data_IF_959945814341
#
_entry.id   IF_959945814341
#
_cell.length_a   1.000
_cell.length_b   1.000
_cell.length_c   1.000
_cell.angle_alpha   90.00
_cell.angle_beta   90.00
_cell.angle_gamma   90.00
#
_symmetry.space_group_name_H-M   'P 1'
#
loop_
_entity.id
_entity.type
_entity.pdbx_description
1 polymer ?
#
# COMPACT_ATOMS: atom_id res chain seq x y z
N UNK A 1 -5.15 13.48 -21.56
CA UNK A 1 -4.68 11.81 -21.06
C UNK A 1 -2.52 12.00 -21.73
N UNK A 2 -2.31 10.66 -20.72
CA UNK A 2 -0.53 11.25 -20.77
C UNK A 2 0.19 10.55 -22.35
N UNK A 3 0.49 11.78 -23.02
CA UNK A 3 1.16 11.82 -24.47
C UNK A 3 2.59 11.23 -24.00
N UNK A 4 3.08 10.24 -24.82
CA UNK A 4 4.20 9.94 -24.86
C UNK A 4 4.80 10.52 -26.25
N UNK A 5 4.84 12.08 -26.75
CA UNK A 5 5.13 12.40 -27.85
C UNK A 5 6.64 13.22 -27.14
N UNK A 6 7.51 12.56 -26.52
CA UNK A 6 8.34 13.28 -26.04
C UNK A 6 9.30 12.26 -25.40
N UNK A 7 10.78 12.33 -25.87
CA UNK A 7 11.82 11.64 -25.04
C UNK A 7 12.91 12.07 -24.09
N UNK A 8 13.84 11.35 -23.93
CA UNK A 8 14.65 11.58 -22.70
C UNK A 8 14.25 11.43 -21.33
N UNK A 9 13.18 10.97 -20.81
CA UNK A 9 12.65 10.65 -19.51
C UNK A 9 11.41 9.44 -19.44
N UNK A 10 10.74 9.33 -18.29
CA UNK A 10 9.68 8.58 -18.00
C UNK A 10 8.39 9.24 -17.02
N UNK A 11 7.61 8.72 -17.20
CA UNK A 11 6.64 8.64 -16.45
C UNK A 11 5.90 7.60 -16.08
N UNK A 12 6.28 7.52 -14.43
CA UNK A 12 5.32 6.38 -13.26
C UNK A 12 3.90 7.86 -12.84
N UNK A 13 3.17 6.61 -13.21
CA UNK A 13 1.56 6.55 -12.56
C UNK A 13 1.02 5.59 -11.46
N UNK A 14 0.96 6.06 -10.37
CA UNK A 14 0.13 5.44 -9.76
C UNK A 14 -1.65 5.13 -9.75
N UNK A 15 -2.57 4.14 -9.48
CA UNK A 15 -3.60 3.85 -9.26
C UNK A 15 -3.99 4.07 -8.09
N UNK A 16 -5.22 4.83 -7.68
CA UNK A 16 -5.80 5.01 -6.23
C UNK A 16 -7.24 4.58 -6.48
N UNK A 17 -8.04 3.29 -5.61
CA UNK A 17 -8.94 3.08 -5.31
C UNK A 17 -9.37 4.32 -4.07
N UNK A 18 -8.85 4.66 -3.46
CA UNK A 18 -9.41 5.51 -2.36
C UNK A 18 -9.20 7.10 -3.27
N UNK A 19 -10.82 7.30 -2.57
CA UNK A 19 -11.09 8.97 -3.51
C UNK A 19 -11.38 8.82 -4.90
N UNK A 20 -11.66 7.25 -5.77
CA UNK A 20 -12.29 6.99 -6.92
C UNK A 20 -13.98 7.45 -7.14
N UNK A 21 -14.33 8.07 -7.72
CA UNK A 21 -15.11 7.92 -8.31
C UNK A 21 -16.18 7.04 -8.83
N UNK A 22 -17.06 6.72 -8.38
CA UNK A 22 -18.28 5.45 -9.01
C UNK A 22 -17.40 4.11 -9.75
N UNK A 23 -16.19 3.84 -8.96
CA UNK A 23 -15.21 2.44 -9.02
C UNK A 23 -15.74 1.79 -7.21
N UNK A 24 -16.17 0.54 -7.42
CA UNK A 24 -16.28 -0.35 -6.25
C UNK A 24 -15.34 -0.83 -5.32
N UNK A 25 -15.59 -0.33 -3.90
CA UNK A 25 -14.49 -0.62 -2.81
C UNK A 25 -13.43 -1.43 -3.05
N UNK A 26 -13.35 -2.79 -3.61
CA UNK A 26 -12.59 -3.74 -3.68
C UNK A 26 -12.00 -3.97 -5.29
N UNK A 27 -12.15 -2.56 -5.97
CA UNK A 27 -11.73 -2.85 -7.13
C UNK A 27 -10.08 -2.08 -7.02
N UNK A 28 -9.04 -2.94 -7.33
CA UNK A 28 -7.49 -2.87 -7.63
C UNK A 28 -6.99 -2.72 -8.64
N UNK A 29 -7.77 -3.83 -9.66
CA UNK A 29 -6.64 -3.72 -11.04
C UNK A 29 -6.91 -2.64 -12.10
N UNK A 30 -5.59 -2.29 -12.79
CA UNK A 30 -5.67 -1.17 -13.53
C UNK A 30 -7.00 -1.40 -14.16
N UNK A 31 -7.11 -2.52 -14.93
CA UNK A 31 -8.74 -2.07 -16.26
C UNK A 31 -10.14 -1.68 -15.48
N UNK A 32 -9.90 -2.52 -14.04
CA UNK A 32 -10.99 -1.69 -13.43
C UNK A 32 -11.09 -0.32 -13.03
N UNK A 33 -9.85 0.18 -12.72
CA UNK A 33 -9.93 1.48 -12.16
C UNK A 33 -10.19 2.49 -13.26
N UNK A 34 -9.40 1.80 -14.32
CA UNK A 34 -8.79 3.23 -15.98
C UNK A 34 -10.41 2.62 -16.72
N UNK A 35 -11.28 2.04 -16.56
CA UNK A 35 -12.17 1.30 -17.48
C UNK A 35 -11.08 0.99 -18.86
N UNK A 36 -12.25 1.14 -19.57
CA UNK A 36 -11.35 0.88 -21.13
C UNK A 36 -10.73 1.63 -21.84
N UNK A 37 -11.50 2.83 -22.06
CA UNK A 37 -10.44 4.43 -22.19
C UNK A 37 -9.11 4.83 -22.29
N UNK A 38 -9.04 4.57 -20.15
CA UNK A 38 -7.96 4.52 -19.37
C UNK A 38 -6.87 3.70 -19.83
N UNK A 39 -7.62 3.03 -20.03
CA UNK A 39 -6.54 1.60 -20.63
C UNK A 39 -5.91 1.70 -21.62
N UNK A 40 -6.83 2.22 -22.86
CA UNK A 40 -6.47 2.17 -24.37
C UNK A 40 -5.63 3.35 -24.53
N UNK A 41 -5.86 4.40 -23.56
CA UNK A 41 -4.72 5.60 -23.93
C UNK A 41 -3.53 5.34 -23.26
N UNK A 42 -3.13 3.86 -22.24
CA UNK A 42 -2.09 3.94 -21.71
C UNK A 42 -1.22 3.22 -21.65
N UNK A 43 -1.92 2.23 -23.36
CA UNK A 43 -1.33 1.11 -23.77
C UNK A 43 -0.28 1.64 -24.60
N UNK A 44 0.92 1.20 -24.83
CA UNK A 44 1.65 0.04 -24.35
C UNK A 44 2.60 0.56 -22.80
N UNK A 45 1.95 0.07 -21.33
CA UNK A 45 2.77 0.55 -19.88
C UNK A 45 3.56 -0.77 -19.50
N UNK A 46 4.00 -0.78 -18.30
CA UNK A 46 4.58 -2.19 -17.61
C UNK A 46 3.75 -1.90 -16.37
N UNK A 47 2.88 -2.43 -15.94
CA UNK A 47 2.16 -2.67 -14.60
C UNK A 47 3.05 -3.30 -13.39
N UNK A 48 3.12 -2.28 -12.28
CA UNK A 48 4.49 -3.18 -11.03
C UNK A 48 3.04 -3.26 -10.27
N UNK A 49 3.05 -4.59 -9.60
CA UNK A 49 2.03 -5.07 -8.58
C UNK A 49 2.83 -4.44 -7.37
N UNK A 50 1.74 -3.82 -6.61
CA UNK A 50 2.19 -3.77 -5.04
C UNK A 50 1.63 -4.20 -3.88
N UNK A 51 2.83 -5.36 -3.37
CA UNK A 51 2.13 -5.80 -2.46
C UNK A 51 2.27 -5.82 -0.92
N UNK A 52 0.82 -6.91 -0.09
CA UNK A 52 1.72 -5.94 1.39
C UNK A 52 2.90 -6.49 1.92
N UNK A 53 3.00 -6.17 3.24
CA UNK A 53 4.47 -6.24 3.55
C UNK A 53 5.12 -7.71 3.53
N UNK A 54 6.10 -8.67 2.94
CA UNK A 54 6.89 -9.44 3.97
C UNK A 54 7.05 -9.31 5.07
N UNK A 55 7.65 -10.66 5.24
CA UNK A 55 7.52 -10.81 6.88
C UNK A 55 9.04 -10.01 7.56
N UNK A 56 10.01 -10.06 6.50
CA UNK A 56 11.02 -8.81 6.65
C UNK A 56 10.66 -7.41 6.47
N UNK A 57 9.98 -7.14 5.80
CA UNK A 57 9.42 -5.34 5.68
C UNK A 57 8.61 -5.33 7.05
N UNK A 58 7.92 -6.26 7.72
CA UNK A 58 6.92 -6.26 8.64
C UNK A 58 8.01 -5.95 9.97
N UNK A 59 8.78 -6.98 9.84
CA UNK A 59 10.00 -6.92 11.22
C UNK A 59 10.48 -5.92 11.38
N UNK A 60 11.05 -5.32 10.08
CA UNK A 60 11.71 -3.71 9.75
C UNK A 60 11.03 -2.61 10.04
N UNK A 61 9.48 -2.55 10.00
CA UNK A 61 9.14 -1.85 10.05
C UNK A 61 8.77 -1.31 11.63
N UNK A 62 8.28 -2.69 12.19
CA UNK A 62 7.77 -3.25 13.64
C UNK A 62 9.02 -2.66 14.75
N UNK A 63 10.24 -2.90 14.29
CA UNK A 63 11.63 -2.36 15.27
C UNK A 63 11.81 -0.78 14.98
N UNK A 64 11.38 -0.58 13.51
CA UNK A 64 11.44 1.22 13.77
C UNK A 64 10.61 1.81 14.25
N UNK A 65 8.84 1.64 14.65
CA UNK A 65 8.38 2.09 15.19
C UNK A 65 8.80 2.10 16.88
N UNK A 66 9.43 0.72 17.77
CA UNK A 66 9.78 0.47 18.71
C UNK A 66 11.13 1.29 19.05
N UNK A 67 12.47 1.59 18.01
CA UNK A 67 13.05 2.44 18.15
C UNK A 67 12.90 3.82 17.96
N UNK A 68 11.45 4.31 17.48
CA UNK A 68 11.36 5.63 17.68
C UNK A 68 10.27 5.77 18.69
N UNK A 69 10.51 4.50 19.58
CA UNK A 69 9.84 4.74 20.68
C UNK A 69 7.62 5.20 20.56
N UNK A 70 7.25 4.73 19.33
CA UNK A 70 6.06 5.23 18.90
C UNK A 70 4.77 4.11 19.56
N UNK A 71 5.00 3.22 19.83
CA UNK A 71 4.73 1.80 20.69
C UNK A 71 4.66 1.91 22.13
N UNK A 72 3.55 2.93 22.90
CA UNK A 72 3.90 2.83 24.28
C UNK A 72 3.29 1.95 25.01
N UNK A 73 2.28 0.96 24.59
CA UNK A 73 1.74 -0.09 24.96
C UNK A 73 2.44 -1.30 25.50
N UNK A 74 2.95 -1.67 26.91
CA UNK A 74 3.72 -2.29 27.33
C UNK A 74 3.48 -3.75 26.25
N UNK A 75 2.52 -3.82 26.17
CA UNK A 75 1.98 -5.58 25.52
C UNK A 75 2.50 -5.77 23.90
N UNK A 76 2.34 -3.87 23.55
CA UNK A 76 2.86 -4.02 22.26
C UNK A 76 4.25 -4.30 21.86
N UNK A 77 5.25 -4.32 22.87
CA UNK A 77 6.52 -4.57 22.99
C UNK A 77 6.93 -5.88 23.22
N UNK A 78 6.03 -6.99 23.34
CA UNK A 78 6.39 -8.42 23.47
C UNK A 78 5.74 -9.18 21.96
N UNK A 79 6.67 -10.43 22.21
CA UNK A 79 6.84 -11.15 20.76
C UNK A 79 4.81 -11.98 20.49
N UNK A 80 3.88 -11.78 21.69
CA UNK A 80 2.88 -12.12 22.01
C UNK A 80 1.81 -10.55 20.73
N UNK A 81 2.36 -9.68 21.64
CA UNK A 81 1.28 -8.06 21.05
C UNK A 81 1.75 -8.23 19.77
N UNK A 82 3.34 -8.33 18.77
CA UNK A 82 3.86 -8.48 17.54
C UNK A 82 2.49 -9.11 17.12
N UNK A 83 2.42 -10.80 16.81
CA UNK A 83 2.08 -11.92 16.56
C UNK A 83 0.14 -11.39 16.33
N UNK A 84 -0.19 -10.45 17.13
CA UNK A 84 -1.51 -10.09 17.26
C UNK A 84 -1.67 -8.92 16.35
N UNK A 85 -0.41 -7.86 16.12
CA UNK A 85 -0.23 -6.97 15.06
C UNK A 85 -0.19 -7.52 13.66
N UNK A 86 0.32 -8.38 13.54
CA UNK A 86 0.60 -9.21 12.35
C UNK A 86 -0.85 -9.89 11.91
N UNK A 87 -1.56 -10.32 13.07
CA UNK A 87 -2.84 -11.32 12.62
C UNK A 87 -3.77 -9.97 12.22
N UNK A 88 -3.95 -8.93 13.19
CA UNK A 88 -5.12 -7.99 12.93
C UNK A 88 -4.75 -7.09 11.50
N UNK A 89 -3.53 -7.13 11.19
CA UNK A 89 -2.86 -5.81 10.33
C UNK A 89 -3.32 -6.86 9.06
N UNK A 90 -3.24 -8.13 9.02
CA UNK A 90 -2.74 -9.23 7.59
C UNK A 90 -1.56 -8.34 7.30
N UNK A 91 -0.38 -7.92 7.75
CA UNK A 91 0.49 -7.39 7.40
C UNK A 91 0.12 -6.27 6.02
N UNK A 92 -0.70 -5.22 6.29
CA UNK A 92 -1.39 -4.65 4.98
C UNK A 92 -0.48 -3.54 6.13
N UNK A 93 0.34 -1.91 5.29
CA UNK A 93 0.99 -1.45 5.57
C UNK A 93 0.09 -0.16 6.55
N UNK A 94 -1.30 0.29 6.12
CA UNK A 94 -2.00 1.41 5.91
C UNK A 94 -2.94 0.60 7.66
N UNK A 95 -3.11 -0.68 7.49
CA UNK A 95 -3.75 -1.13 8.51
C UNK A 95 -3.38 -0.77 10.02
N UNK A 96 -1.60 -1.57 9.44
CA UNK A 96 -0.40 -1.77 10.68
C UNK A 96 -0.43 -0.07 11.02
N UNK A 97 -0.29 1.14 10.64
CA UNK A 97 0.16 2.35 10.64
C UNK A 97 -1.02 2.79 11.88
N UNK A 98 -2.36 2.36 11.28
CA UNK A 98 -3.71 3.11 11.97
C UNK A 98 -3.69 2.15 13.48
N UNK A 99 -3.35 1.08 13.67
CA UNK A 99 -3.46 0.11 14.61
C UNK A 99 -2.52 0.62 15.84
N UNK A 100 -1.48 0.94 15.12
CA UNK A 100 0.16 1.30 15.73
C UNK A 100 -0.45 3.15 16.69
N UNK A 101 -1.23 3.62 15.99
CA UNK A 101 -0.97 4.89 15.80
C UNK A 101 -1.87 5.33 17.57
N UNK A 102 -2.70 4.25 17.94
CA UNK A 102 -3.28 4.64 19.72
C UNK A 102 -2.93 3.39 20.22
N UNK A 103 -1.33 2.97 19.94
CA UNK A 103 -0.99 2.05 20.86
C UNK A 103 -0.02 2.60 21.86
#
# INVERSE_FOLDING_TARGET
MINNDWCGGAVIATLSQTGSLYAPSSAYLPQELLGEEGFDSMDPFVPVPVSLYSEKEFESCYLYYLDRHWLQHPHSQTEEGKKELIFLSNRNPSVLERLCAFL
#
